data_IF_117872342557
#
_entry.id   IF_117872342557
#
_cell.length_a   1.000
_cell.length_b   1.000
_cell.length_c   1.000
_cell.angle_alpha   90.00
_cell.angle_beta   90.00
_cell.angle_gamma   90.00
#
_symmetry.space_group_name_H-M   'P 1'
#
loop_
_entity.id
_entity.type
_entity.pdbx_description
1 polymer ?
#
# COMPACT_ATOMS: atom_id res chain seq x y z
N UNK A 1 -11.03 11.10 10.53
CA UNK A 1 -10.54 10.49 8.90
C UNK A 1 -9.57 9.41 9.40
N UNK A 2 -10.49 8.22 9.23
CA UNK A 2 -9.27 7.66 9.59
C UNK A 2 -8.17 7.03 8.01
N UNK A 3 -6.94 6.69 8.74
CA UNK A 3 -6.00 7.02 7.73
C UNK A 3 -5.61 5.42 7.01
N UNK A 4 -5.60 4.15 7.43
CA UNK A 4 -5.86 3.72 6.96
C UNK A 4 -6.73 1.78 7.01
N UNK A 5 -7.61 1.99 7.96
CA UNK A 5 -8.56 0.58 7.55
C UNK A 5 -8.68 0.13 7.01
N UNK A 6 -9.17 0.62 5.93
CA UNK A 6 -9.81 0.53 4.11
C UNK A 6 -8.62 -1.02 3.96
N UNK A 7 -7.41 -0.43 3.99
CA UNK A 7 -6.46 -1.70 3.31
C UNK A 7 -5.77 -2.42 4.47
N UNK A 8 -6.34 -2.81 5.32
CA UNK A 8 -6.16 -4.08 6.21
C UNK A 8 -4.68 -3.14 7.67
N UNK A 9 -5.09 -1.58 7.77
CA UNK A 9 -4.38 -1.67 9.00
C UNK A 9 -5.26 -0.27 9.78
N UNK A 10 -5.00 -0.79 10.76
CA UNK A 10 -6.10 0.21 11.82
C UNK A 10 -4.61 0.66 12.88
N UNK A 11 -4.06 2.00 13.29
CA UNK A 11 -2.71 2.32 13.50
C UNK A 11 -3.61 2.76 14.82
N UNK A 12 -4.78 3.00 15.03
CA UNK A 12 -5.48 3.71 15.99
C UNK A 12 -5.75 2.39 17.11
N UNK A 13 -6.72 1.02 16.58
CA UNK A 13 -6.81 0.52 17.09
C UNK A 13 -5.51 -0.44 17.19
N UNK A 14 -4.39 -0.41 16.50
CA UNK A 14 -3.26 -1.36 16.71
C UNK A 14 -3.72 -2.72 15.80
N UNK A 15 -4.21 -2.79 15.48
CA UNK A 15 -5.36 -3.84 14.47
C UNK A 15 -4.78 -3.72 12.94
N UNK A 16 -4.49 -4.94 13.11
CA UNK A 16 -3.92 -5.43 11.34
C UNK A 16 -4.64 -6.98 10.57
N UNK A 17 -5.25 -6.11 9.08
CA UNK A 17 -5.65 -7.40 8.20
C UNK A 17 -4.48 -7.54 7.49
N UNK A 18 -4.13 -8.45 7.79
CA UNK A 18 -2.60 -9.56 6.64
C UNK A 18 -3.74 -10.23 5.48
N UNK A 19 -3.21 -10.43 4.47
CA UNK A 19 -4.20 -10.65 3.15
C UNK A 19 -3.15 -11.95 2.30
N UNK A 20 -3.88 -13.22 2.44
CA UNK A 20 -3.32 -14.13 1.80
C UNK A 20 -1.90 -14.66 3.13
N UNK A 21 -0.75 -14.85 2.74
CA UNK A 21 0.60 -14.83 3.33
C UNK A 21 1.10 -13.54 3.94
N UNK A 22 0.94 -12.35 3.30
CA UNK A 22 1.56 -11.07 3.71
C UNK A 22 3.17 -10.86 3.33
N UNK A 23 3.38 -12.09 2.50
CA UNK A 23 4.56 -11.62 1.60
C UNK A 23 4.55 -11.47 0.08
N UNK A 24 3.44 -11.07 -0.11
CA UNK A 24 3.62 -10.74 -1.47
C UNK A 24 3.93 -9.16 -1.52
N UNK A 25 5.01 -8.64 -2.60
CA UNK A 25 5.58 -7.46 -2.44
C UNK A 25 4.80 -6.48 -3.26
N UNK A 26 5.05 -5.61 -2.56
CA UNK A 26 4.26 -3.92 -3.04
C UNK A 26 4.35 -2.51 -3.65
N UNK A 27 4.70 -1.42 -3.89
CA UNK A 27 5.54 -0.39 -4.17
C UNK A 27 4.49 0.33 -3.48
N UNK A 28 5.06 1.27 -2.48
CA UNK A 28 4.48 2.51 -1.81
C UNK A 28 5.26 3.49 -2.24
N UNK A 29 4.90 4.87 -1.98
CA UNK A 29 5.46 6.55 -2.01
C UNK A 29 4.07 6.63 -0.52
N UNK A 30 5.18 8.10 -0.35
CA UNK A 30 4.35 8.74 0.49
C UNK A 30 3.64 9.79 -0.34
N UNK A 31 2.14 10.61 -0.22
CA UNK A 31 1.86 11.01 -0.85
C UNK A 31 2.68 12.93 -1.10
N UNK A 32 3.51 13.26 -0.02
CA UNK A 32 4.12 14.40 -0.09
C UNK A 32 5.17 14.24 -1.62
N UNK A 33 5.89 12.86 -1.71
CA UNK A 33 6.95 12.42 -2.51
C UNK A 33 6.29 12.38 -3.69
N UNK A 34 4.79 12.38 -4.27
CA UNK A 34 4.50 12.10 -5.26
C UNK A 34 4.70 13.42 -6.10
N UNK A 35 4.75 14.64 -5.41
CA UNK A 35 4.56 15.93 -6.50
C UNK A 35 5.84 15.92 -7.39
N UNK A 36 7.40 15.86 -6.09
CA UNK A 36 8.53 16.19 -7.34
C UNK A 36 9.07 15.00 -8.76
N UNK A 37 8.50 13.78 -8.51
CA UNK A 37 8.59 12.53 -9.67
C UNK A 37 7.51 13.48 -10.88
N UNK A 38 6.59 13.66 -10.46
CA UNK A 38 5.12 14.43 -11.91
C UNK A 38 5.84 15.53 -12.09
N UNK A 39 6.73 16.32 -11.13
CA UNK A 39 7.16 17.88 -11.89
C UNK A 39 8.35 17.23 -12.89
N UNK A 40 9.60 16.87 -12.53
CA UNK A 40 10.42 16.06 -13.02
C UNK A 40 9.65 15.74 -14.58
N UNK A 41 8.92 14.60 -14.25
CA UNK A 41 7.99 14.20 -15.61
C UNK A 41 7.46 15.08 -16.89
N UNK A 42 7.02 15.85 -16.04
CA UNK A 42 6.26 17.09 -16.94
C UNK A 42 7.10 17.78 -17.91
N UNK A 43 8.77 17.88 -17.58
CA UNK A 43 9.68 18.44 -18.24
C UNK A 43 10.91 17.86 -19.26
N UNK A 44 10.34 16.73 -19.11
CA UNK A 44 10.74 15.76 -20.00
C UNK A 44 9.66 15.64 -21.44
N UNK A 45 10.72 15.96 -22.31
CA UNK A 45 10.31 15.89 -23.86
C UNK A 45 9.35 14.79 -24.66
N UNK A 46 9.67 13.72 -24.17
CA UNK A 46 9.05 12.59 -24.62
C UNK A 46 7.89 12.11 -23.47
N UNK A 47 6.77 12.40 -24.03
CA UNK A 47 6.06 11.37 -22.86
C UNK A 47 5.21 10.20 -23.32
N UNK A 48 6.15 9.39 -22.52
CA UNK A 48 5.99 7.82 -22.91
C UNK A 48 5.27 7.04 -21.23
N UNK A 49 4.58 6.36 -21.09
CA UNK A 49 4.51 5.79 -20.06
C UNK A 49 5.38 5.34 -19.14
N UNK A 50 5.75 5.69 -18.17
CA UNK A 50 6.70 5.47 -16.99
C UNK A 50 6.72 5.40 -16.08
N UNK A 51 7.19 4.31 -15.40
CA UNK A 51 6.83 3.47 -13.82
C UNK A 51 8.02 4.57 -12.93
N UNK A 52 7.12 5.14 -11.82
CA UNK A 52 8.47 5.11 -10.40
C UNK A 52 7.88 4.21 -9.43
N UNK A 53 9.08 3.90 -8.04
CA UNK A 53 8.65 3.20 -7.40
C UNK A 53 9.31 4.21 -6.45
N UNK A 54 8.53 3.90 -5.16
CA UNK A 54 9.08 4.93 -4.11
C UNK A 54 10.01 3.80 -3.06
N UNK A 55 9.49 2.84 -2.82
CA UNK A 55 9.99 1.62 -2.20
C UNK A 55 9.04 0.43 -2.03
N UNK A 56 9.86 -0.56 -2.12
CA UNK A 56 9.14 -1.99 -1.88
C UNK A 56 8.95 -2.24 -0.99
N UNK A 57 7.91 -3.26 -0.31
CA UNK A 57 7.14 -3.42 0.69
C UNK A 57 6.42 -4.56 0.92
N UNK A 58 6.60 -5.52 2.26
CA UNK A 58 5.73 -6.72 2.57
C UNK A 58 4.39 -6.12 3.39
N UNK A 59 3.15 -6.61 3.79
CA UNK A 59 2.24 -6.09 4.62
C UNK A 59 3.26 -6.19 5.58
N UNK A 60 3.18 -5.05 6.63
CA UNK A 60 4.19 -5.55 7.93
C UNK A 60 3.37 -6.38 9.02
N UNK A 61 3.72 -7.53 9.29
CA UNK A 61 3.03 -8.49 10.48
C UNK A 61 3.35 -8.13 11.54
N UNK A 62 2.29 -8.83 12.39
CA UNK A 62 2.24 -8.51 13.98
C UNK A 62 3.77 -7.73 14.65
N UNK A 63 4.90 -8.30 14.85
CA UNK A 63 5.73 -8.75 15.00
C UNK A 63 6.61 -6.98 14.67
N UNK A 64 6.75 -6.65 13.68
CA UNK A 64 7.36 -5.42 12.71
C UNK A 64 6.80 -4.51 12.99
N UNK A 65 5.08 -3.92 13.21
CA UNK A 65 4.47 -3.30 14.14
C UNK A 65 4.46 -3.15 15.25
N UNK A 66 4.52 -4.07 15.87
CA UNK A 66 4.80 -4.19 17.69
C UNK A 66 6.25 -3.68 17.82
N UNK A 67 7.26 -3.86 17.39
CA UNK A 67 8.58 -3.46 17.44
C UNK A 67 8.50 -1.57 16.94
N UNK A 68 7.86 -1.08 16.18
CA UNK A 68 7.48 0.10 15.87
C UNK A 68 6.76 0.94 16.58
N UNK A 69 5.69 0.95 17.53
CA UNK A 69 5.00 1.19 18.27
C UNK A 69 4.74 0.77 19.74
N UNK A 70 5.57 -0.23 19.90
CA UNK A 70 5.90 -0.58 21.63
C UNK A 70 4.86 -0.91 21.70
N UNK A 71 3.92 -1.70 21.21
CA UNK A 71 2.60 -2.17 21.53
C UNK A 71 2.52 -3.68 21.17
N UNK A 72 1.47 -4.25 21.57
CA UNK A 72 0.80 -5.53 21.07
C UNK A 72 -0.14 -5.06 19.44
N UNK A 73 -0.25 -5.63 18.73
CA UNK A 73 -0.71 -5.91 17.38
C UNK A 73 -1.98 -6.54 17.45
N UNK A 74 -3.42 -6.85 17.10
CA UNK A 74 -4.15 -7.64 17.02
C UNK A 74 -4.04 -8.13 15.73
N UNK A 75 -4.04 -9.45 14.89
CA UNK A 75 -3.77 -9.41 13.85
C UNK A 75 -4.61 -10.28 13.07
N UNK A 76 -5.47 -10.22 12.10
CA UNK A 76 -6.51 -10.96 11.68
C UNK A 76 -5.73 -11.28 9.89
N UNK A 77 -6.28 -12.70 9.50
CA UNK A 77 -5.58 -13.11 8.29
C UNK A 77 -6.72 -13.38 7.19
N UNK A 78 -6.66 -12.78 5.87
CA UNK A 78 -7.88 -12.97 5.04
C UNK A 78 -7.64 -13.05 3.94
N UNK A 79 -8.10 -14.18 2.78
CA UNK A 79 -7.42 -13.93 1.42
C UNK A 79 -8.19 -13.21 0.65
N UNK A 80 -7.03 -13.07 -0.27
CA UNK A 80 -7.50 -11.70 -1.09
C UNK A 80 -8.42 -12.28 -2.33
N UNK A 81 -9.16 -13.48 -2.46
CA UNK A 81 -9.71 -14.25 -3.39
C UNK A 81 -11.14 -13.64 -2.71
N UNK A 82 -11.18 -13.52 -0.96
CA UNK A 82 -12.25 -13.70 -0.65
C UNK A 82 -13.24 -12.01 -0.79
N UNK A 83 -11.78 -11.14 -0.50
CA UNK A 83 -11.70 -9.89 -0.56
C UNK A 83 -12.70 -9.18 -1.79
N UNK A 84 -11.56 -10.41 -2.67
CA UNK A 84 -12.89 -9.91 -4.20
C UNK A 84 -13.64 -10.45 -4.29
N UNK A 85 -13.91 -11.39 -3.94
CA UNK A 85 -15.35 -12.17 -3.73
C UNK A 85 -16.56 -10.95 -3.20
N UNK A 86 -16.11 -10.76 -2.26
CA UNK A 86 -16.87 -9.39 -1.46
C UNK A 86 -17.16 -8.34 -2.32
N UNK A 87 -15.92 -7.70 -2.54
CA UNK A 87 -16.29 -6.44 -3.29
C UNK A 87 -16.88 -7.01 -4.77
N UNK A 88 -16.85 -8.13 -5.42
CA UNK A 88 -17.92 -8.15 -6.65
C UNK A 88 -19.38 -8.14 -6.13
N UNK A 89 -19.48 -8.12 -5.15
CA UNK A 89 -20.99 -8.47 -4.15
C UNK A 89 -21.38 -6.98 -3.98
N UNK A 90 -20.38 -6.20 -3.34
CA UNK A 90 -20.68 -4.57 -2.90
C UNK A 90 -20.74 -3.69 -4.04
N UNK A 91 -20.26 -3.78 -5.11
CA UNK A 91 -20.45 -3.94 -6.71
C UNK A 91 -22.00 -3.76 -7.15
N UNK A 92 -22.47 -5.11 -6.74
CA UNK A 92 -23.92 -5.65 -7.11
C UNK A 92 -24.88 -4.66 -6.51
N UNK A 93 -24.78 -4.67 -5.00
CA UNK A 93 -25.20 -3.73 -4.24
C UNK A 93 -25.09 -2.14 -4.10
N UNK A 94 -24.13 -1.75 -5.07
CA UNK A 94 -24.06 0.17 -4.92
C UNK A 94 -23.20 0.19 -3.91
N UNK A 95 -22.69 -0.52 -3.20
CA UNK A 95 -21.14 0.04 -2.18
C UNK A 95 -20.22 -0.06 -3.33
N UNK A 96 -19.88 1.16 -3.71
CA UNK A 96 -18.37 1.57 -5.08
C UNK A 96 -17.23 1.44 -4.00
N UNK A 97 -17.38 1.64 -2.75
CA UNK A 97 -16.25 2.25 -1.94
C UNK A 97 -15.79 0.96 -1.32
N UNK A 98 -16.41 -0.01 -0.92
CA UNK A 98 -16.01 -1.42 -0.26
C UNK A 98 -15.78 -2.52 -1.88
N UNK A 99 -16.74 -2.09 -2.70
CA UNK A 99 -15.99 -3.10 -4.02
C UNK A 99 -14.41 -1.78 -4.69
N UNK A 100 -14.10 -0.91 -4.58
CA UNK A 100 -12.96 -0.20 -5.33
C UNK A 100 -11.45 -1.10 -4.56
N UNK A 101 -11.88 -0.91 -2.29
CA UNK A 101 -11.22 -1.36 -1.74
C UNK A 101 -11.09 -3.25 -1.64
N UNK A 102 -12.17 -4.16 -2.43
CA UNK A 102 -11.92 -5.11 -1.79
C UNK A 102 -11.10 -5.71 -3.10
N UNK A 103 -11.69 -4.70 -4.81
CA UNK A 103 -10.42 -5.24 -5.52
C UNK A 103 -9.33 -4.52 -5.72
N UNK A 104 -9.08 -3.63 -4.98
CA UNK A 104 -7.30 -3.15 -5.12
C UNK A 104 -6.29 -3.89 -4.09
N UNK A 105 -6.97 -4.94 -2.57
CA UNK A 105 -6.43 -5.68 -2.08
C UNK A 105 -6.00 -6.41 -2.64
N UNK A 106 -6.98 -7.63 -3.76
CA UNK A 106 -6.54 -8.66 -4.46
C UNK A 106 -5.41 -7.94 -5.27
N UNK A 107 -5.55 -6.72 -6.29
CA UNK A 107 -4.42 -6.41 -7.02
C UNK A 107 -2.96 -6.24 -6.40
N UNK A 108 -3.25 -5.54 -5.21
CA UNK A 108 -2.05 -5.15 -3.69
C UNK A 108 -1.37 -6.36 -3.25
N UNK A 109 -2.08 -7.24 -2.72
CA UNK A 109 -1.36 -8.75 -2.07
C UNK A 109 -1.45 -9.86 -1.90
N UNK A 110 -2.00 -10.13 -3.54
CA UNK A 110 -2.38 -11.53 -4.03
C UNK A 110 -1.23 -12.58 -3.92
N UNK A 111 -0.68 -13.27 -3.55
CA UNK A 111 0.44 -14.21 -3.34
C UNK A 111 0.52 -14.92 -4.84
N UNK A 112 1.96 -14.07 -5.16
CA UNK A 112 2.52 -14.27 -6.23
C UNK A 112 2.38 -14.11 -8.08
N UNK A 113 1.26 -13.37 -7.48
CA UNK A 113 0.50 -12.43 -8.69
C UNK A 113 1.23 -11.47 -9.30
N UNK A 114 2.58 -10.46 -8.62
CA UNK A 114 3.82 -9.69 -8.74
C UNK A 114 2.81 -8.54 -9.95
N UNK A 115 2.07 -8.48 -9.11
CA UNK A 115 1.00 -6.99 -10.22
C UNK A 115 1.61 -6.16 -9.44
N UNK A 116 1.83 -5.61 -8.24
CA UNK A 116 2.01 -4.62 -7.72
C UNK A 116 4.10 -3.99 -7.86
N UNK A 117 4.40 -4.79 -8.36
CA UNK A 117 6.00 -4.47 -8.61
C UNK A 117 6.46 -4.40 -10.27
N UNK A 118 6.12 -3.41 -10.53
CA UNK A 118 6.77 -2.93 -11.90
C UNK A 118 8.01 -2.90 -12.27
N UNK A 119 8.34 -3.59 -13.32
CA UNK A 119 9.75 -3.30 -13.74
C UNK A 119 10.07 -2.04 -14.56
N UNK A 120 11.45 -1.35 -14.51
CA UNK A 120 11.66 -0.33 -15.34
C UNK A 120 11.46 0.68 -14.96
N UNK A 121 11.21 1.12 -13.29
CA UNK A 121 11.11 2.30 -12.17
C UNK A 121 12.36 3.04 -13.24
N UNK A 122 12.31 4.35 -13.02
CA UNK A 122 12.95 5.05 -13.71
C UNK A 122 12.96 6.41 -12.54
N UNK A 123 13.51 5.84 -11.68
CA UNK A 123 13.40 6.71 -10.05
C UNK A 123 14.73 7.93 -10.43
N UNK A 124 15.93 7.87 -10.79
CA UNK A 124 17.19 8.10 -10.57
C UNK A 124 16.45 9.68 -12.18
N UNK A 125 15.72 9.37 -12.89
CA UNK A 125 15.03 10.06 -14.23
C UNK A 125 14.45 10.86 -13.37
N UNK A 126 13.75 10.67 -12.30
CA UNK A 126 12.55 11.16 -12.04
C UNK A 126 12.90 12.03 -10.45
N UNK A 127 14.19 11.83 -9.96
CA UNK A 127 15.04 12.73 -8.80
C UNK A 127 13.77 12.03 -8.03
N UNK A 128 13.43 10.83 -7.87
CA UNK A 128 12.69 9.83 -6.61
C UNK A 128 13.86 9.97 -5.17
N UNK A 129 13.15 10.63 -4.16
CA UNK A 129 14.10 10.92 -3.07
C UNK A 129 13.46 9.42 -2.30
N UNK A 130 15.39 8.69 -1.85
CA UNK A 130 14.70 7.79 -1.41
C UNK A 130 13.71 7.77 0.10
N UNK A 131 13.26 6.74 0.68
CA UNK A 131 12.05 6.45 2.26
C UNK A 131 12.73 5.99 2.75
N UNK A 132 12.40 5.78 4.11
CA UNK A 132 12.93 4.44 4.94
C UNK A 132 11.58 4.41 5.52
N UNK A 133 11.26 2.96 5.49
CA UNK A 133 9.73 2.61 5.68
C UNK A 133 9.60 2.62 7.39
N UNK A 134 10.44 2.84 8.34
CA UNK A 134 10.34 2.96 9.78
C UNK A 134 9.87 4.63 9.51
N UNK A 135 10.96 5.26 8.95
CA UNK A 135 10.20 6.70 9.32
C UNK A 135 9.02 7.03 8.47
N UNK A 136 8.29 6.81 7.43
CA UNK A 136 7.10 6.42 7.19
C UNK A 136 6.25 6.19 8.06
N UNK A 137 6.25 4.88 8.73
CA UNK A 137 5.50 4.44 9.99
C UNK A 137 5.43 5.21 11.06
N UNK A 138 6.89 5.85 11.71
CA UNK A 138 6.81 6.88 12.99
C UNK A 138 6.07 7.84 12.28
N UNK A 139 6.02 8.87 11.28
CA UNK A 139 5.23 9.73 10.62
C UNK A 139 3.39 9.63 10.84
N UNK A 140 3.35 8.30 10.00
CA UNK A 140 2.22 7.85 10.11
C UNK A 140 1.66 8.07 11.86
N UNK A 141 2.24 7.00 12.79
CA UNK A 141 1.61 7.22 14.44
C UNK A 141 1.84 8.24 14.65
N UNK A 142 2.64 9.11 14.70
CA UNK A 142 2.55 10.69 15.13
C UNK A 142 1.00 11.40 14.90
N UNK A 143 0.28 10.74 13.72
CA UNK A 143 -0.79 11.18 13.70
C UNK A 143 -2.49 10.58 14.26
N UNK A 144 -1.75 9.95 14.76
CA UNK A 144 -3.25 8.74 15.44
C UNK A 144 -2.87 9.33 17.13
#
# INVERSE_FOLDING_TARGET
MALFPDFGFDLKNHSATIYDSGNEPFQAMSIEKIGKPIAAFLKHPKRQRITTSGFLLLQPHSERSSRLTNKKWDTTTISTDEARREGKIKLRNGDYKGAYVGSLVAQLYQDGAGTSVLDGAVNELLKVEPEELDEVARKALAWV
#
